data_IF_230212487089
#
_entry.id   IF_230212487089
#
_cell.length_a   1.000
_cell.length_b   1.000
_cell.length_c   1.000
_cell.angle_alpha   90.00
_cell.angle_beta   90.00
_cell.angle_gamma   90.00
#
_symmetry.space_group_name_H-M   'P 1'
#
loop_
_entity.id
_entity.type
_entity.pdbx_description
1 polymer ?
#
# COMPACT_ATOMS: atom_id res chain seq x y z
N UNK A 1 41.64 -32.68 -59.83
CA UNK A 1 39.75 -32.09 -60.74
C UNK A 1 39.11 -31.32 -59.59
N UNK A 2 38.85 -30.28 -59.86
CA UNK A 2 38.03 -29.05 -59.31
C UNK A 2 38.71 -28.40 -58.06
N UNK A 3 38.97 -27.04 -58.01
CA UNK A 3 39.15 -25.74 -57.60
C UNK A 3 37.88 -25.03 -57.25
N UNK A 4 37.88 -24.43 -56.13
CA UNK A 4 36.74 -22.81 -56.23
C UNK A 4 35.68 -23.04 -56.05
N UNK A 5 34.70 -22.42 -54.82
CA UNK A 5 34.15 -21.38 -54.87
C UNK A 5 33.47 -20.72 -53.85
N UNK A 6 33.87 -19.75 -53.16
CA UNK A 6 33.39 -19.47 -51.75
C UNK A 6 31.71 -18.53 -52.19
N UNK A 7 31.08 -18.59 -51.65
CA UNK A 7 29.62 -17.83 -51.58
C UNK A 7 29.29 -17.18 -50.82
N UNK A 8 29.68 -15.98 -50.23
CA UNK A 8 29.14 -14.93 -49.19
C UNK A 8 28.00 -14.72 -49.09
N UNK A 9 26.87 -14.41 -47.93
CA UNK A 9 25.72 -13.73 -47.85
C UNK A 9 24.97 -14.64 -48.07
N UNK A 10 24.00 -14.27 -47.20
CA UNK A 10 22.69 -13.16 -46.96
C UNK A 10 22.82 -13.36 -45.38
N UNK A 11 22.82 -12.43 -44.32
CA UNK A 11 22.28 -12.40 -43.08
C UNK A 11 21.23 -12.40 -43.48
N UNK A 12 19.94 -13.20 -42.50
CA UNK A 12 18.43 -12.96 -42.56
C UNK A 12 17.62 -11.37 -42.21
N UNK A 13 16.62 -12.15 -43.36
CA UNK A 13 15.86 -10.57 -43.19
C UNK A 13 15.68 -9.88 -41.88
N UNK A 14 15.94 -8.71 -41.96
CA UNK A 14 15.46 -8.11 -40.53
C UNK A 14 14.24 -8.04 -40.05
N UNK A 15 13.78 -8.40 -38.98
CA UNK A 15 12.48 -8.37 -38.08
C UNK A 15 12.44 -6.49 -37.87
N UNK A 16 11.71 -5.94 -38.96
CA UNK A 16 11.70 -4.48 -39.35
C UNK A 16 10.47 -3.99 -39.79
N UNK A 17 9.13 -3.61 -38.90
CA UNK A 17 8.33 -3.12 -39.82
C UNK A 17 7.02 -3.15 -38.81
N UNK A 18 6.83 -4.31 -37.87
CA UNK A 18 5.26 -4.32 -37.26
C UNK A 18 5.46 -3.74 -35.88
N UNK A 19 6.51 -2.48 -35.51
CA UNK A 19 6.24 -1.78 -34.45
C UNK A 19 5.69 -0.40 -34.47
N UNK A 20 4.85 0.16 -35.62
CA UNK A 20 4.25 1.19 -35.94
C UNK A 20 2.70 0.83 -35.75
N UNK A 21 1.63 0.31 -35.92
CA UNK A 21 0.47 0.02 -35.91
C UNK A 21 0.35 -0.36 -34.98
N UNK A 22 1.00 -1.12 -33.73
CA UNK A 22 0.87 -1.30 -32.56
C UNK A 22 1.14 0.19 -31.96
N UNK A 23 1.81 1.05 -31.83
CA UNK A 23 1.84 2.03 -31.05
C UNK A 23 0.44 3.22 -31.01
N UNK A 24 -0.12 3.12 -32.20
CA UNK A 24 -1.15 4.46 -32.44
C UNK A 24 -2.26 3.83 -31.64
N UNK A 25 -2.57 2.53 -31.80
CA UNK A 25 -3.62 1.51 -31.43
C UNK A 25 -3.49 1.62 -29.61
N UNK A 26 -2.31 1.44 -29.14
CA UNK A 26 -1.74 1.61 -27.70
C UNK A 26 -1.86 2.74 -27.57
N UNK A 27 -2.11 3.87 -28.08
CA UNK A 27 -2.15 5.41 -27.75
C UNK A 27 -3.04 5.71 -27.12
N UNK A 28 -4.47 5.03 -28.02
CA UNK A 28 -5.84 5.67 -27.65
C UNK A 28 -6.22 4.32 -26.40
N UNK A 29 -5.39 3.54 -26.53
CA UNK A 29 -5.86 2.28 -25.18
C UNK A 29 -5.53 2.86 -24.00
N UNK A 30 -4.14 3.35 -24.00
CA UNK A 30 -3.66 4.09 -22.74
C UNK A 30 -4.46 5.12 -22.51
N UNK A 31 -4.59 6.29 -23.40
CA UNK A 31 -5.39 7.50 -22.79
C UNK A 31 -6.67 7.04 -22.06
N UNK A 32 -7.20 6.55 -22.23
CA UNK A 32 -8.56 5.58 -21.66
C UNK A 32 -8.17 4.85 -20.43
N UNK A 33 -6.87 4.23 -20.47
CA UNK A 33 -6.63 3.88 -19.21
C UNK A 33 -6.17 4.55 -18.08
N UNK A 34 -5.67 5.81 -18.59
CA UNK A 34 -4.71 6.62 -17.86
C UNK A 34 -5.95 7.65 -17.58
N UNK A 35 -6.92 7.96 -18.29
CA UNK A 35 -8.34 8.50 -17.51
C UNK A 35 -9.13 8.10 -16.46
N UNK A 36 -8.89 6.66 -16.68
CA UNK A 36 -9.46 4.90 -16.02
C UNK A 36 -9.04 5.42 -14.87
N UNK A 37 -7.57 5.65 -14.75
CA UNK A 37 -6.62 5.63 -13.57
C UNK A 37 -6.32 6.73 -12.78
N UNK A 38 -7.07 7.89 -13.54
CA UNK A 38 -7.20 9.51 -13.10
C UNK A 38 -8.57 9.35 -12.64
N UNK A 39 -10.25 9.05 -12.96
CA UNK A 39 -10.97 9.10 -12.05
C UNK A 39 -10.78 7.92 -10.71
N UNK A 40 -10.64 6.87 -11.27
CA UNK A 40 -10.32 5.85 -9.85
C UNK A 40 -9.19 6.06 -8.94
N UNK A 41 -8.18 7.04 -8.73
CA UNK A 41 -7.73 7.90 -8.06
C UNK A 41 -8.43 8.99 -7.25
N UNK A 42 -9.38 10.07 -8.24
CA UNK A 42 -10.04 11.07 -7.88
C UNK A 42 -11.16 10.18 -6.71
N UNK A 43 -11.26 9.21 -6.93
CA UNK A 43 -12.64 8.54 -6.88
C UNK A 43 -11.99 7.67 -5.15
N UNK A 44 -10.91 7.38 -5.16
CA UNK A 44 -10.55 7.02 -3.99
C UNK A 44 -9.68 7.99 -2.85
N UNK A 45 -9.52 8.96 -3.67
CA UNK A 45 -9.13 10.39 -2.48
C UNK A 45 -10.52 10.80 -2.08
N UNK A 46 -11.82 10.78 -2.46
CA UNK A 46 -12.55 11.26 -1.75
C UNK A 46 -13.07 11.21 -0.20
N UNK A 47 -12.58 9.65 0.52
CA UNK A 47 -13.02 9.88 1.87
C UNK A 47 -11.46 10.44 2.28
N UNK A 48 -10.89 10.99 1.94
CA UNK A 48 -9.42 11.88 2.56
C UNK A 48 -9.81 13.14 2.42
N UNK A 49 -10.37 13.65 1.42
CA UNK A 49 -10.39 15.24 1.02
C UNK A 49 -11.22 15.68 2.47
N UNK A 50 -12.18 14.76 3.03
CA UNK A 50 -13.47 15.24 4.46
C UNK A 50 -12.32 15.46 5.28
N UNK A 51 -11.63 14.28 5.78
CA UNK A 51 -10.82 14.58 6.92
C UNK A 51 -9.59 15.50 6.99
N UNK A 52 -9.32 15.71 5.69
CA UNK A 52 -8.29 16.76 5.14
C UNK A 52 -8.99 18.39 5.62
N UNK A 53 -10.12 18.26 4.72
CA UNK A 53 -10.81 19.69 5.15
C UNK A 53 -11.11 20.03 6.47
N UNK A 54 -11.55 19.15 7.16
CA UNK A 54 -11.79 19.12 8.54
C UNK A 54 -10.61 19.70 9.61
N UNK A 55 -9.55 19.06 9.41
CA UNK A 55 -8.55 19.78 10.08
C UNK A 55 -7.89 21.24 9.89
N UNK A 56 -8.68 21.71 8.86
CA UNK A 56 -8.80 23.34 9.04
C UNK A 56 -10.06 23.60 9.14
N UNK A 57 -10.66 23.36 9.77
CA UNK A 57 -11.92 23.95 10.26
C UNK A 57 -11.61 24.94 11.62
N UNK A 58 -12.54 26.35 11.78
CA UNK A 58 -12.04 26.40 12.98
C UNK A 58 -13.48 26.77 14.40
N UNK A 59 -14.44 25.72 13.74
CA UNK A 59 -15.65 25.25 14.51
C UNK A 59 -16.01 24.18 15.10
N UNK A 60 -16.81 23.42 15.88
CA UNK A 60 -17.21 22.17 15.75
C UNK A 60 -18.75 22.60 15.13
N UNK A 61 -18.71 22.82 14.07
CA UNK A 61 -19.57 23.27 13.15
C UNK A 61 -20.17 21.62 12.43
N UNK A 62 -20.40 20.47 13.33
CA UNK A 62 -20.89 19.06 13.23
C UNK A 62 -19.93 18.29 13.06
N UNK A 63 -19.12 17.65 14.20
CA UNK A 63 -18.94 16.24 13.90
C UNK A 63 -19.57 15.28 13.78
N UNK A 64 -20.89 15.49 13.22
CA UNK A 64 -21.62 14.57 13.10
C UNK A 64 -22.37 14.44 11.96
N UNK A 65 -22.04 15.12 10.62
CA UNK A 65 -22.68 15.34 9.24
C UNK A 65 -21.77 14.70 8.54
N UNK A 66 -22.48 13.78 8.02
CA UNK A 66 -21.69 13.01 7.10
C UNK A 66 -21.05 13.92 5.99
N UNK A 67 -21.61 15.08 5.64
CA UNK A 67 -21.79 15.86 4.08
C UNK A 67 -19.79 16.57 4.48
N UNK A 68 -19.71 16.40 2.53
CA UNK A 68 -18.42 17.14 2.24
C UNK A 68 -18.91 18.75 2.72
N UNK A 69 -18.24 19.44 3.20
CA UNK A 69 -18.26 20.75 3.60
C UNK A 69 -17.17 21.95 3.46
N UNK A 70 -17.38 22.92 2.87
CA UNK A 70 -16.15 23.58 2.32
C UNK A 70 -16.15 24.20 3.33
N UNK A 71 -14.92 24.70 4.18
CA UNK A 71 -14.82 25.51 5.33
C UNK A 71 -14.78 27.12 4.92
N UNK A 72 -16.07 27.79 5.69
CA UNK A 72 -16.00 29.20 5.45
C UNK A 72 -14.75 29.78 6.50
N UNK A 73 -14.13 29.15 6.91
CA UNK A 73 -12.51 30.14 7.30
C UNK A 73 -11.67 28.52 7.39
N UNK A 74 -10.74 29.34 7.06
CA UNK A 74 -9.31 28.52 7.09
C UNK A 74 -8.47 28.79 8.15
N UNK A 75 -8.33 28.03 9.41
CA UNK A 75 -7.46 27.84 10.22
C UNK A 75 -6.32 27.18 10.09
N UNK A 76 -5.19 27.85 10.95
CA UNK A 76 -3.65 26.50 11.62
C UNK A 76 -4.00 26.05 13.40
N UNK A 77 -4.97 27.18 13.92
CA UNK A 77 -4.69 26.76 15.50
C UNK A 77 -4.96 24.96 15.91
N UNK A 78 -5.72 24.30 15.02
CA UNK A 78 -5.68 23.32 15.46
C UNK A 78 -4.46 22.14 15.45
N UNK A 79 -3.22 22.85 14.74
CA UNK A 79 -1.81 22.78 14.53
C UNK A 79 -1.26 23.03 15.51
N UNK A 80 -1.31 24.27 16.05
CA UNK A 80 -0.35 24.89 17.09
C UNK A 80 -1.29 24.06 18.42
N UNK A 81 -2.22 23.89 18.30
CA UNK A 81 -2.96 23.37 19.41
C UNK A 81 -2.34 22.19 19.98
N UNK A 82 -2.65 20.96 18.82
CA UNK A 82 -1.72 19.78 18.92
C UNK A 82 -0.65 19.41 19.22
N UNK A 83 0.70 20.33 18.57
CA UNK A 83 1.85 20.31 18.86
C UNK A 83 2.28 20.98 20.54
N UNK A 84 1.86 22.11 20.78
CA UNK A 84 2.47 22.85 22.01
C UNK A 84 0.84 23.36 23.03
N UNK A 85 0.12 22.80 22.16
CA UNK A 85 -0.90 23.10 22.83
C UNK A 85 -1.17 21.84 23.75
N UNK A 86 -2.89 21.26 24.10
CA UNK A 86 -2.99 19.99 25.06
C UNK A 86 -3.38 18.89 24.33
N UNK A 87 -3.18 19.19 22.28
CA UNK A 87 -3.07 17.71 21.95
C UNK A 87 -2.15 16.60 22.47
N UNK A 88 -0.65 16.90 22.82
CA UNK A 88 0.54 16.09 23.11
C UNK A 88 0.89 15.72 21.90
N UNK A 89 0.81 15.87 20.71
CA UNK A 89 1.11 14.79 19.41
C UNK A 89 2.28 14.50 19.19
N UNK A 90 2.98 15.69 19.47
CA UNK A 90 4.64 15.14 19.31
C UNK A 90 4.80 13.52 20.60
N UNK A 91 4.08 13.43 21.78
CA UNK A 91 4.65 12.87 22.73
C UNK A 91 3.59 11.36 22.30
N UNK A 92 2.44 11.81 21.72
CA UNK A 92 1.63 10.29 20.88
C UNK A 92 2.47 9.92 19.76
N UNK A 93 2.92 10.93 19.26
CA UNK A 93 3.48 10.14 17.71
C UNK A 93 4.62 9.26 18.20
N UNK A 94 5.25 9.75 19.06
CA UNK A 94 6.87 9.11 19.63
C UNK A 94 6.17 8.07 20.06
N UNK A 95 5.28 7.83 21.17
CA UNK A 95 5.01 6.50 21.55
C UNK A 95 4.62 5.39 20.62
N UNK A 96 3.45 6.18 19.69
CA UNK A 96 3.11 4.75 18.71
C UNK A 96 4.33 4.82 18.04
N UNK A 97 5.27 5.42 17.68
CA UNK A 97 6.60 5.31 16.91
C UNK A 97 7.48 4.39 17.33
N UNK A 98 7.50 4.46 18.79
CA UNK A 98 8.64 3.74 19.65
C UNK A 98 7.53 2.00 19.90
N UNK A 99 6.32 2.61 20.12
CA UNK A 99 5.79 0.64 20.33
C UNK A 99 5.78 -0.05 19.13
N UNK A 100 4.95 0.72 17.85
CA UNK A 100 4.62 -0.08 16.51
C UNK A 100 6.21 -0.40 15.78
N UNK A 101 7.12 0.49 16.17
CA UNK A 101 8.38 0.05 15.69
C UNK A 101 9.31 -0.96 16.21
N UNK A 102 9.28 -1.33 17.77
CA UNK A 102 9.59 -2.21 18.25
C UNK A 102 8.78 -3.19 17.84
N UNK A 103 7.33 -3.15 17.81
CA UNK A 103 6.80 -4.37 17.82
C UNK A 103 7.03 -5.31 16.56
N UNK A 104 7.04 -4.63 15.17
CA UNK A 104 7.78 -4.84 13.81
C UNK A 104 8.91 -4.91 13.90
N UNK A 105 10.28 -4.35 14.46
CA UNK A 105 11.45 -5.50 14.73
C UNK A 105 11.40 -6.74 14.90
N UNK A 106 10.75 -6.92 16.77
CA UNK A 106 10.92 -7.62 17.06
C UNK A 106 10.12 -9.15 16.36
N UNK A 107 8.36 -8.77 16.13
CA UNK A 107 8.05 -9.49 14.88
C UNK A 107 8.63 -9.77 13.87
N UNK A 108 9.05 -8.91 13.07
CA UNK A 108 10.21 -9.21 11.69
C UNK A 108 11.15 -10.63 11.69
N UNK A 109 12.12 -10.18 13.38
CA UNK A 109 12.83 -11.00 13.70
C UNK A 109 12.36 -12.49 13.49
N UNK A 110 11.30 -12.21 14.70
CA UNK A 110 11.11 -14.32 14.85
C UNK A 110 10.32 -14.59 13.81
N UNK A 111 9.36 -14.03 12.83
CA UNK A 111 8.90 -13.84 11.98
C UNK A 111 9.78 -14.16 10.73
N UNK A 112 10.66 -13.79 10.30
CA UNK A 112 11.99 -14.10 9.36
C UNK A 112 12.34 -16.05 9.96
N UNK A 113 12.95 -15.71 11.16
CA UNK A 113 13.46 -17.29 11.47
C UNK A 113 12.47 -18.41 11.47
N UNK A 114 11.51 -18.00 11.88
CA UNK A 114 10.37 -18.71 12.27
C UNK A 114 9.69 -19.14 10.61
N UNK A 115 9.92 -18.81 9.69
CA UNK A 115 9.62 -18.64 8.49
C UNK A 115 10.92 -19.35 7.80
N UNK A 116 11.47 -18.53 8.14
CA UNK A 116 12.94 -19.86 7.15
C UNK A 116 13.08 -21.30 7.89
N UNK A 117 12.95 -21.26 8.76
CA UNK A 117 12.96 -22.79 9.59
C UNK A 117 11.65 -23.65 9.15
N UNK A 118 10.57 -22.94 8.66
CA UNK A 118 9.10 -23.74 7.82
C UNK A 118 9.40 -23.85 6.83
N UNK A 119 10.00 -23.08 6.01
CA UNK A 119 10.13 -23.12 4.55
C UNK A 119 11.36 -23.86 4.22
N UNK A 120 12.59 -24.06 4.96
CA UNK A 120 13.75 -25.27 4.73
C UNK A 120 13.91 -26.52 5.42
N UNK A 121 13.03 -26.49 6.75
CA UNK A 121 12.77 -27.66 7.32
C UNK A 121 11.94 -29.03 7.01
N UNK A 122 12.50 -30.30 6.89
CA UNK A 122 11.44 -31.42 6.63
C UNK A 122 11.41 -31.95 8.22
N UNK A 123 9.87 -31.37 9.29
CA UNK A 123 9.67 -32.23 10.39
C UNK A 123 8.19 -32.69 9.79
N UNK A 124 7.84 -33.94 10.92
CA UNK A 124 6.98 -34.49 10.97
C UNK A 124 5.40 -33.28 10.95
N UNK A 125 5.61 -32.96 11.37
CA UNK A 125 4.63 -31.81 12.01
C UNK A 125 3.80 -30.50 11.37
N UNK A 126 5.11 -30.12 10.19
CA UNK A 126 5.19 -28.97 9.51
C UNK A 126 3.51 -28.86 9.06
N UNK A 127 2.86 -29.62 8.75
CA UNK A 127 1.98 -29.57 8.17
C UNK A 127 0.57 -28.93 9.32
N UNK A 128 0.74 -29.84 10.47
CA UNK A 128 0.05 -29.47 11.34
C UNK A 128 0.10 -27.42 12.18
N UNK A 129 1.44 -27.62 12.06
CA UNK A 129 2.18 -26.49 13.00
C UNK A 129 1.62 -24.97 11.55
N UNK A 130 1.56 -24.84 10.14
CA UNK A 130 0.92 -24.30 9.55
C UNK A 130 -0.80 -23.79 9.64
N UNK A 131 -1.31 -25.55 9.42
CA UNK A 131 -2.55 -25.11 9.90
C UNK A 131 -2.77 -24.50 11.32
N UNK A 132 -2.30 -24.83 12.23
CA UNK A 132 -2.36 -24.04 13.33
C UNK A 132 -1.82 -21.84 13.43
N UNK A 133 -1.05 -22.25 12.85
CA UNK A 133 -0.91 -20.82 12.23
C UNK A 133 -2.27 -19.79 11.90
N UNK A 134 -2.64 -20.56 10.30
CA UNK A 134 -3.67 -20.00 9.97
C UNK A 134 -4.98 -20.15 10.85
N UNK A 135 -5.06 -20.96 11.59
CA UNK A 135 -6.44 -21.07 12.46
C UNK A 135 -6.37 -19.83 13.82
N UNK A 136 -5.37 -19.50 13.94
CA UNK A 136 -5.02 -18.60 15.10
C UNK A 136 -5.36 -17.11 14.37
N UNK A 137 -4.93 -16.89 13.01
CA UNK A 137 -5.16 -15.94 11.98
C UNK A 137 -6.58 -15.45 11.81
N UNK A 138 -7.49 -16.48 11.70
CA UNK A 138 -8.51 -16.47 11.71
C UNK A 138 -9.71 -15.58 12.53
N UNK A 139 -9.23 -15.75 13.98
CA UNK A 139 -9.59 -15.73 14.74
C UNK A 139 -9.69 -13.81 15.46
N UNK A 140 -10.90 -13.43 15.11
CA UNK A 140 -11.45 -12.12 15.22
C UNK A 140 -10.38 -11.01 15.83
N UNK A 141 -9.93 -10.14 15.97
CA UNK A 141 -8.77 -9.18 16.94
C UNK A 141 -10.02 -8.55 17.47
N UNK A 142 -11.41 -8.40 17.45
CA UNK A 142 -12.26 -8.19 18.29
C UNK A 142 -12.23 -8.53 19.18
N UNK A 143 -12.28 -10.10 19.65
CA UNK A 143 -12.29 -11.29 20.18
C UNK A 143 -11.11 -11.39 21.39
N UNK A 144 -9.54 -11.10 21.49
CA UNK A 144 -8.59 -10.77 22.26
C UNK A 144 -8.86 -9.82 23.29
N UNK A 145 -9.69 -8.61 22.50
CA UNK A 145 -9.58 -7.07 23.32
C UNK A 145 -10.67 -7.63 24.43
N UNK A 146 -11.23 -8.24 24.37
CA UNK A 146 -12.20 -8.76 25.78
C UNK A 146 -11.73 -9.05 26.95
N UNK A 147 -10.57 -9.63 27.11
CA UNK A 147 -10.35 -10.21 28.34
C UNK A 147 -9.42 -9.31 29.17
N UNK A 148 -8.71 -7.89 27.89
CA UNK A 148 -7.45 -7.27 28.50
C UNK A 148 -8.80 -6.36 29.07
N UNK A 149 -10.03 -6.35 29.23
CA UNK A 149 -10.53 -5.01 29.96
C UNK A 149 -11.16 -5.58 31.30
N UNK A 150 -11.29 -6.97 31.68
CA UNK A 150 -11.22 -7.48 32.85
C UNK A 150 -10.47 -7.85 34.03
#
# INVERSE_FOLDING_TARGET
MSTRSETISTPPPRLASTGASYRAEERWSLAGVYLFLLIFSIFILIPFIWPFLSAFTNKPENVSSLYLYWPVSFTWDHFWNAIYGRGQALTLLRNSLLTVGGAVLFSLVICSMGGYALSRSRFRFKRALMFGILLVQIIPGTATVLPLYL
#
